data_IF_112041385338
#
_entry.id   IF_112041385338
#
_cell.length_a   1.000
_cell.length_b   1.000
_cell.length_c   1.000
_cell.angle_alpha   90.00
_cell.angle_beta   90.00
_cell.angle_gamma   90.00
#
_symmetry.space_group_name_H-M   'P 1'
#
loop_
_entity.id
_entity.type
_entity.pdbx_description
1 polymer ?
#
# COMPACT_ATOMS: atom_id res chain seq x y z
N UNK A 1 -12.31 -34.46 16.61
CA UNK A 1 -12.35 -35.02 15.77
C UNK A 1 -11.32 -35.06 14.19
N UNK A 2 -10.54 -34.34 14.18
CA UNK A 2 -9.83 -34.55 12.79
C UNK A 2 -8.34 -35.00 13.66
N UNK A 3 -7.90 -34.66 14.17
CA UNK A 3 -6.75 -34.91 15.46
C UNK A 3 -7.38 -36.26 16.01
N UNK A 4 -8.27 -36.87 15.88
CA UNK A 4 -8.67 -38.19 16.52
C UNK A 4 -8.06 -39.47 15.35
N UNK A 5 -8.31 -39.03 14.29
CA UNK A 5 -8.45 -39.42 13.02
C UNK A 5 -6.72 -39.12 12.21
N UNK A 6 -5.59 -38.76 13.68
CA UNK A 6 -4.18 -38.33 12.92
C UNK A 6 -3.71 -37.35 11.51
N UNK A 7 -5.43 -36.62 11.34
CA UNK A 7 -4.80 -35.50 10.55
C UNK A 7 -4.72 -34.42 11.22
N UNK A 8 -3.87 -34.07 10.55
CA UNK A 8 -2.63 -32.08 10.94
C UNK A 8 -2.85 -31.28 10.11
N UNK A 9 -3.22 -31.65 8.81
CA UNK A 9 -2.91 -30.74 7.77
C UNK A 9 -4.22 -30.05 7.19
N UNK A 10 -4.70 -28.86 8.36
CA UNK A 10 -5.81 -28.15 8.67
C UNK A 10 -5.28 -27.03 8.36
N UNK A 11 -6.55 -26.01 7.86
CA UNK A 11 -6.25 -24.69 8.27
C UNK A 11 -7.94 -24.41 8.28
N UNK A 12 -7.89 -23.06 9.69
CA UNK A 12 -9.10 -23.01 10.00
C UNK A 12 -9.40 -21.55 9.28
N UNK A 13 -11.04 -21.09 9.17
CA UNK A 13 -11.88 -20.14 9.53
C UNK A 13 -13.18 -20.00 9.91
N UNK A 14 -13.33 -18.81 10.45
CA UNK A 14 -14.27 -18.76 11.21
C UNK A 14 -14.92 -17.24 11.01
N UNK A 15 -15.50 -17.00 9.19
CA UNK A 15 -15.84 -15.93 8.81
C UNK A 15 -17.25 -14.92 9.66
N UNK A 16 -17.74 -13.62 9.34
CA UNK A 16 -18.48 -13.18 9.55
C UNK A 16 -18.52 -11.74 8.40
N UNK A 17 -19.92 -11.64 8.46
CA UNK A 17 -19.81 -10.15 7.80
C UNK A 17 -19.34 -9.33 8.34
N UNK A 18 -19.92 -8.97 9.86
CA UNK A 18 -19.30 -7.80 10.55
C UNK A 18 -17.84 -7.99 10.65
N UNK A 19 -16.98 -7.15 10.71
CA UNK A 19 -15.91 -6.82 10.91
C UNK A 19 -15.46 -6.65 12.54
N UNK A 20 -16.20 -6.31 13.77
CA UNK A 20 -15.99 -6.31 15.27
C UNK A 20 -15.83 -7.77 15.43
N UNK A 21 -17.09 -8.50 15.15
CA UNK A 21 -17.78 -9.82 15.14
C UNK A 21 -16.33 -10.89 14.66
N UNK A 22 -15.83 -10.70 13.78
CA UNK A 22 -14.87 -11.67 12.94
C UNK A 22 -13.66 -11.29 14.19
N UNK A 23 -13.49 -10.37 14.14
CA UNK A 23 -12.22 -10.21 15.36
C UNK A 23 -12.21 -10.35 16.37
N UNK A 24 -12.89 -10.71 16.84
CA UNK A 24 -13.49 -11.36 18.42
C UNK A 24 -13.60 -12.85 18.06
N UNK A 25 -13.87 -13.21 17.33
CA UNK A 25 -13.82 -14.79 17.19
C UNK A 25 -12.66 -15.16 16.29
N UNK A 26 -11.76 -14.29 16.03
CA UNK A 26 -10.52 -14.84 15.49
C UNK A 26 -9.61 -14.74 16.48
N UNK A 27 -9.67 -13.73 17.67
CA UNK A 27 -8.47 -13.63 18.68
C UNK A 27 -8.93 -14.57 19.35
N UNK A 28 -10.56 -15.13 20.00
CA UNK A 28 -10.94 -16.27 20.54
C UNK A 28 -10.05 -17.41 19.62
N UNK A 29 -9.77 -17.82 18.88
CA UNK A 29 -9.33 -19.03 18.01
C UNK A 29 -8.23 -19.36 17.82
N UNK A 30 -7.31 -17.77 17.90
CA UNK A 30 -5.85 -18.10 17.41
C UNK A 30 -5.10 -18.64 19.27
N UNK A 31 -6.40 -17.72 19.94
CA UNK A 31 -5.79 -17.85 22.10
C UNK A 31 -6.08 -19.72 22.31
N UNK A 32 -6.72 -20.66 21.41
CA UNK A 32 -7.07 -21.72 21.46
C UNK A 32 -6.39 -22.92 20.81
N UNK A 33 -5.88 -22.16 19.46
CA UNK A 33 -5.02 -23.62 18.38
C UNK A 33 -3.78 -22.80 17.92
N UNK A 34 -2.72 -23.42 17.62
CA UNK A 34 -1.75 -22.93 16.54
C UNK A 34 -1.75 -22.72 14.90
N UNK A 35 -3.53 -23.53 15.01
CA UNK A 35 -3.45 -23.90 13.07
C UNK A 35 -3.53 -22.65 12.50
N UNK A 36 -2.96 -22.80 11.46
CA UNK A 36 -3.19 -21.88 10.51
C UNK A 36 -4.17 -21.01 10.51
N UNK A 37 -4.27 -19.93 10.23
CA UNK A 37 -6.17 -19.01 9.99
C UNK A 37 -6.11 -18.33 8.92
N UNK A 38 -7.47 -18.83 8.01
CA UNK A 38 -7.47 -18.06 7.22
C UNK A 38 -8.72 -16.87 7.17
N UNK A 39 -8.43 -15.83 6.96
CA UNK A 39 -9.11 -14.69 7.01
C UNK A 39 -10.02 -14.47 6.07
N UNK A 40 -11.28 -13.63 6.36
CA UNK A 40 -11.89 -13.29 5.31
C UNK A 40 -13.27 -12.82 5.84
N UNK A 41 -13.74 -11.30 5.55
CA UNK A 41 -14.88 -10.68 6.24
C UNK A 41 -16.00 -11.64 4.53
N UNK A 42 -17.10 -12.30 5.07
CA UNK A 42 -17.91 -12.51 4.11
C UNK A 42 -18.97 -11.86 4.20
N UNK A 43 -19.53 -11.47 2.94
CA UNK A 43 -20.58 -10.68 2.13
C UNK A 43 -20.22 -9.27 2.47
N UNK A 44 -18.98 -8.85 1.97
CA UNK A 44 -18.42 -7.49 2.77
C UNK A 44 -18.90 -6.30 1.90
N UNK A 45 -20.10 -6.61 0.41
CA UNK A 45 -20.61 -5.84 0.06
C UNK A 45 -20.28 -5.18 -1.47
N UNK A 46 -20.41 -4.25 -1.91
CA UNK A 46 -19.70 -3.34 -2.87
C UNK A 46 -18.12 -2.99 -2.96
N UNK A 47 -17.57 -2.67 -4.16
CA UNK A 47 -15.80 -1.86 -3.86
C UNK A 47 -15.86 -1.34 -2.58
N UNK A 48 -16.80 -0.12 -2.50
CA UNK A 48 -15.79 0.81 -1.46
C UNK A 48 -16.20 0.53 -0.06
N UNK A 49 -17.37 -0.19 0.13
CA UNK A 49 -17.73 -0.69 1.47
C UNK A 49 -17.18 -2.14 1.87
N UNK A 50 -16.93 -3.37 0.66
CA UNK A 50 -16.42 -4.55 1.04
C UNK A 50 -14.84 -3.81 1.27
N UNK A 51 -13.68 -2.98 1.09
CA UNK A 51 -13.02 -2.52 1.13
C UNK A 51 -12.44 -1.98 2.32
N UNK A 52 -13.45 -1.43 2.83
CA UNK A 52 -13.49 -0.86 4.34
C UNK A 52 -13.76 -1.82 5.37
N UNK A 53 -14.80 -2.54 5.21
CA UNK A 53 -15.38 -3.80 5.81
C UNK A 53 -14.00 -4.92 6.15
N UNK A 54 -13.11 -4.89 4.83
CA UNK A 54 -12.39 -6.30 4.60
C UNK A 54 -11.39 -5.54 5.28
N UNK A 55 -10.34 -4.35 4.81
CA UNK A 55 -9.19 -3.53 5.58
C UNK A 55 -9.38 -3.31 7.02
N UNK A 56 -10.44 -2.80 7.84
CA UNK A 56 -10.92 -2.66 9.49
C UNK A 56 -10.72 -3.86 9.74
N UNK A 57 -11.49 -5.07 9.30
CA UNK A 57 -11.10 -6.71 10.08
C UNK A 57 -9.23 -7.05 9.91
N UNK A 58 -8.83 -6.93 8.46
CA UNK A 58 -7.44 -7.47 8.27
C UNK A 58 -6.34 -6.21 8.93
N UNK A 59 -6.85 -5.78 9.07
CA UNK A 59 -5.73 -4.44 9.58
C UNK A 59 -5.61 -4.63 11.22
N UNK A 60 -6.66 -4.98 12.14
CA UNK A 60 -7.06 -5.18 13.43
C UNK A 60 -5.98 -6.38 13.63
N UNK A 61 -6.54 -8.00 12.68
CA UNK A 61 -5.83 -9.28 12.75
C UNK A 61 -4.70 -9.29 13.06
N UNK A 62 -4.07 -8.93 11.31
CA UNK A 62 -2.73 -8.97 10.73
C UNK A 62 -1.45 -7.72 11.64
N UNK A 63 -2.39 -7.00 12.49
CA UNK A 63 -1.11 -5.94 13.05
C UNK A 63 -0.91 -6.65 14.50
N UNK A 64 -2.09 -7.69 14.88
CA UNK A 64 -1.70 -9.03 15.59
C UNK A 64 -0.96 -10.04 15.70
N UNK A 65 -0.32 -10.10 14.62
CA UNK A 65 0.33 -11.60 14.08
C UNK A 65 -1.18 -12.44 13.71
N UNK A 66 -2.01 -12.07 13.72
CA UNK A 66 -3.53 -12.86 13.67
C UNK A 66 -3.29 -13.30 12.25
N UNK A 67 -3.59 -14.45 11.54
CA UNK A 67 -3.75 -14.59 9.85
C UNK A 67 -2.57 -14.96 9.02
N UNK A 68 -2.88 -16.27 8.01
CA UNK A 68 -1.90 -16.74 7.70
C UNK A 68 -2.06 -16.62 5.88
N UNK A 69 -3.40 -16.33 5.70
CA UNK A 69 -3.65 -16.18 4.26
C UNK A 69 -5.28 -15.07 4.16
N UNK A 70 -5.34 -14.41 3.60
CA UNK A 70 -6.59 -13.61 3.35
C UNK A 70 -7.47 -14.11 2.39
N UNK A 71 -8.80 -13.80 1.97
CA UNK A 71 -9.64 -13.17 0.76
C UNK A 71 -10.25 -12.17 1.44
N UNK A 72 -10.73 -11.50 0.26
CA UNK A 72 -11.30 -10.17 0.64
C UNK A 72 -12.56 -10.50 -0.33
N UNK A 73 -13.63 -10.43 -0.07
CA UNK A 73 -15.06 -10.77 -0.21
C UNK A 73 -15.98 -9.93 -1.48
N UNK A 74 -15.59 -9.71 -2.63
CA UNK A 74 -16.60 -8.12 -2.82
C UNK A 74 -17.68 -8.54 -3.86
N UNK A 75 -18.82 -7.85 -4.08
CA UNK A 75 -19.35 -8.04 -4.70
C UNK A 75 -19.17 -7.37 -6.17
N UNK A 76 -17.61 -7.59 -6.99
CA UNK A 76 -17.35 -7.65 -7.82
C UNK A 76 -16.24 -8.15 -8.34
N UNK A 77 -15.52 -7.88 -10.14
CA UNK A 77 -14.68 -8.98 -10.34
C UNK A 77 -13.70 -9.43 -9.67
N UNK A 78 -13.31 -10.64 -9.69
CA UNK A 78 -12.45 -11.19 -8.60
C UNK A 78 -11.22 -10.43 -8.21
N UNK A 79 -10.80 -10.00 -9.44
CA UNK A 79 -9.13 -9.27 -9.95
C UNK A 79 -9.50 -7.93 -8.76
N UNK A 80 -10.24 -7.63 -8.63
CA UNK A 80 -10.53 -6.73 -7.00
C UNK A 80 -10.28 -6.97 -6.43
N UNK A 81 -10.57 -8.32 -5.82
CA UNK A 81 -10.50 -8.91 -4.48
C UNK A 81 -9.16 -9.00 -4.56
N UNK A 82 -8.37 -9.30 -5.44
CA UNK A 82 -6.79 -9.45 -5.44
C UNK A 82 -6.05 -8.38 -5.53
N UNK A 83 -6.47 -7.43 -5.82
CA UNK A 83 -5.96 -5.61 -6.00
C UNK A 83 -6.08 -5.43 -4.29
N UNK A 84 -7.33 -5.07 -3.78
CA UNK A 84 -8.04 -5.14 -2.35
C UNK A 84 -6.98 -5.64 -1.45
N UNK A 85 -6.79 -6.89 -1.65
CA UNK A 85 -5.95 -7.94 -0.84
C UNK A 85 -4.63 -7.89 -0.80
N UNK A 86 -3.76 -7.08 -1.91
CA UNK A 86 -2.65 -7.16 -2.09
C UNK A 86 -2.50 -5.63 -1.12
N UNK A 87 -2.94 -4.64 -1.96
CA UNK A 87 -3.25 -3.28 -1.31
C UNK A 87 -2.97 -3.29 0.36
N UNK A 88 -4.21 -4.23 1.30
CA UNK A 88 -3.71 -4.42 2.77
C UNK A 88 -2.34 -4.97 3.16
N UNK A 89 -2.26 -6.05 2.44
CA UNK A 89 -0.74 -6.41 3.29
C UNK A 89 0.61 -5.51 2.83
N UNK A 90 0.65 -4.91 1.54
CA UNK A 90 1.46 -3.84 1.28
C UNK A 90 1.09 -2.45 2.10
N UNK A 91 -0.04 -2.26 2.58
CA UNK A 91 -0.05 -1.39 3.72
C UNK A 91 0.39 -1.85 5.18
N UNK A 92 0.20 -2.48 5.65
CA UNK A 92 0.49 -3.62 6.96
C UNK A 92 2.23 -3.91 6.64
N UNK A 93 3.32 -3.40 5.71
CA UNK A 93 4.34 -3.79 5.38
C UNK A 93 4.51 -5.36 5.09
N UNK A 94 3.58 -6.38 5.09
CA UNK A 94 3.50 -7.70 5.21
C UNK A 94 3.63 -8.34 4.00
N UNK A 95 3.68 -7.02 2.97
CA UNK A 95 4.26 -7.42 1.65
C UNK A 95 4.60 -6.50 0.82
N UNK A 96 5.83 -6.55 0.08
CA UNK A 96 6.55 -5.41 -0.40
C UNK A 96 5.78 -4.79 -1.35
N UNK A 97 6.08 -3.41 -1.34
CA UNK A 97 4.52 -2.11 -1.95
C UNK A 97 5.64 -2.86 -3.63
N UNK A 98 4.72 -2.34 -4.38
CA UNK A 98 5.58 -1.75 -6.14
C UNK A 98 5.25 -0.63 -6.06
N UNK A 99 4.26 0.36 -6.03
CA UNK A 99 4.46 1.63 -5.84
C UNK A 99 4.13 2.10 -5.01
N UNK A 100 4.65 2.87 -4.36
CA UNK A 100 3.94 4.18 -3.28
C UNK A 100 3.55 5.35 -3.57
N UNK A 101 2.34 6.09 -4.21
CA UNK A 101 2.22 7.41 -4.25
C UNK A 101 1.52 8.26 -2.88
N UNK A 102 2.64 8.75 -2.25
CA UNK A 102 2.42 10.03 -0.89
C UNK A 102 2.16 11.05 -1.82
N UNK A 103 0.75 11.93 -1.10
CA UNK A 103 0.53 12.85 -1.65
C UNK A 103 0.24 14.15 -0.27
N UNK A 104 0.62 15.30 -0.21
CA UNK A 104 -0.41 15.90 0.70
C UNK A 104 -1.86 16.34 0.27
N UNK A 105 -2.80 16.05 1.19
CA UNK A 105 -4.23 16.40 0.91
C UNK A 105 -4.73 17.79 0.34
N UNK A 106 -4.02 18.10 0.24
CA UNK A 106 -4.44 19.69 -0.15
C UNK A 106 -4.68 20.23 0.71
N UNK A 107 -4.22 21.68 0.84
CA UNK A 107 -4.30 22.59 2.46
C UNK A 107 -4.29 24.09 1.27
N UNK A 108 -4.69 25.10 2.64
CA UNK A 108 -4.33 26.88 2.15
C UNK A 108 -3.08 27.00 1.64
N UNK A 109 -2.10 26.30 2.17
CA UNK A 109 -0.70 26.29 1.76
C UNK A 109 -0.29 25.42 0.21
N UNK A 110 -1.37 25.05 -0.30
CA UNK A 110 -1.13 24.39 -1.60
C UNK A 110 -1.05 25.49 -2.95
N UNK A 111 0.14 25.68 -3.54
CA UNK A 111 0.38 26.38 -4.57
C UNK A 111 0.27 25.99 -6.12
N UNK A 112 -0.11 24.76 -5.73
CA UNK A 112 -0.23 23.80 -7.28
C UNK A 112 -1.75 23.18 -6.74
N UNK A 113 -2.47 22.23 -8.34
CA UNK A 113 -3.65 21.74 -7.67
C UNK A 113 -2.59 19.90 -8.03
N UNK A 114 -2.54 19.96 -6.55
CA UNK A 114 -1.97 18.64 -5.97
C UNK A 114 -2.68 17.60 -7.01
N UNK A 115 -3.94 17.20 -6.82
CA UNK A 115 -4.76 16.37 -6.88
C UNK A 115 -4.43 15.76 -8.48
N UNK A 116 -4.67 16.94 -9.13
CA UNK A 116 -4.56 16.72 -10.68
C UNK A 116 -2.67 16.37 -10.92
N UNK A 117 -1.93 17.38 -10.01
CA UNK A 117 -0.58 16.29 -10.10
C UNK A 117 -0.71 15.35 -9.60
N UNK A 118 -0.77 14.44 -9.00
CA UNK A 118 -0.99 13.14 -8.16
C UNK A 118 -1.30 12.27 -8.90
N UNK A 119 -2.30 12.52 -9.85
CA UNK A 119 -3.42 11.55 -10.77
C UNK A 119 -2.68 11.43 -11.96
N UNK A 120 -1.68 12.67 -12.39
CA UNK A 120 -0.97 12.13 -13.26
C UNK A 120 0.37 11.69 -13.27
N UNK A 121 0.88 11.72 -12.16
CA UNK A 121 2.14 10.97 -11.99
C UNK A 121 1.42 9.37 -11.67
N UNK A 122 0.52 9.25 -10.88
CA UNK A 122 0.19 7.72 -10.28
C UNK A 122 -0.03 7.15 -12.44
N UNK A 123 -1.01 7.98 -12.74
CA UNK A 123 -1.12 7.22 -14.17
C UNK A 123 0.23 7.25 -15.25
N UNK A 124 1.28 7.91 -14.48
CA UNK A 124 2.27 7.78 -15.89
C UNK A 124 3.54 6.60 -15.11
N UNK A 125 3.29 6.42 -14.01
CA UNK A 125 3.82 5.16 -13.23
C UNK A 125 3.18 3.85 -13.31
N UNK A 126 1.83 3.84 -13.52
CA UNK A 126 0.87 2.57 -13.55
C UNK A 126 1.65 1.36 -14.55
N UNK A 127 1.92 0.60 -14.00
CA UNK A 127 2.64 -0.68 -14.08
C UNK A 127 4.04 -1.11 -14.02
N UNK A 128 4.60 -0.03 -13.30
CA UNK A 128 6.07 -0.17 -12.03
C UNK A 128 6.15 -1.27 -11.51
N UNK A 129 6.92 -2.15 -11.61
CA UNK A 129 7.42 -3.45 -11.03
C UNK A 129 8.58 -3.32 -9.77
N UNK A 130 8.93 -2.53 -9.60
CA UNK A 130 10.28 -2.22 -8.78
C UNK A 130 9.58 -1.67 -7.64
N UNK A 131 9.73 -1.81 -6.37
CA UNK A 131 9.37 -0.81 -5.00
C UNK A 131 10.12 0.43 -5.08
N UNK A 132 8.71 1.42 -5.66
CA UNK A 132 9.49 3.04 -5.28
C UNK A 132 8.47 3.78 -4.96
N UNK A 133 8.64 4.41 -3.88
CA UNK A 133 8.10 5.50 -2.90
C UNK A 133 8.14 6.99 -3.72
N UNK A 134 7.35 7.48 -3.94
CA UNK A 134 6.75 8.86 -5.59
C UNK A 134 6.30 9.78 -3.73
N UNK A 135 6.77 11.13 -3.78
CA UNK A 135 6.13 11.70 -3.05
C UNK A 135 5.62 13.08 -3.78
N UNK A 136 4.50 13.33 -3.93
CA UNK A 136 3.91 14.35 -4.74
C UNK A 136 3.04 15.69 -3.62
N UNK A 137 4.01 16.94 -3.68
CA UNK A 137 3.25 17.76 -2.55
C UNK A 137 3.40 18.89 -3.38
N UNK A 138 2.24 19.66 -2.94
CA UNK A 138 1.64 20.88 -3.12
C UNK A 138 2.30 22.23 -2.80
N UNK A 139 3.34 22.38 -1.83
CA UNK A 139 3.84 23.81 -1.22
C UNK A 139 5.67 23.80 -0.88
N UNK A 140 6.07 24.44 -0.68
CA UNK A 140 6.93 24.29 -0.79
C UNK A 140 8.11 24.29 0.69
N UNK A 141 6.75 24.15 1.77
CA UNK A 141 6.97 24.67 3.31
C UNK A 141 7.13 23.16 4.05
N UNK A 142 6.16 22.02 3.99
CA UNK A 142 6.21 21.04 4.45
C UNK A 142 6.11 19.81 3.22
N UNK A 143 6.30 20.67 2.45
CA UNK A 143 6.57 19.26 0.89
C UNK A 143 8.04 19.10 0.83
N UNK A 144 8.91 19.80 1.52
CA UNK A 144 10.69 19.02 1.00
C UNK A 144 10.89 18.39 2.17
N UNK A 145 10.45 18.12 3.25
CA UNK A 145 10.62 17.65 3.93
C UNK A 145 10.21 16.00 3.75
N UNK A 146 8.83 15.64 3.48
CA UNK A 146 8.21 14.52 3.10
C UNK A 146 8.75 14.30 1.49
N UNK A 147 9.31 15.09 0.74
CA UNK A 147 9.56 14.55 -0.53
C UNK A 147 10.90 14.11 -0.15
N UNK A 148 12.35 14.47 0.64
CA UNK A 148 13.34 13.54 0.75
C UNK A 148 13.27 12.34 1.81
N UNK A 149 11.90 11.89 2.37
CA UNK A 149 12.13 10.41 3.03
C UNK A 149 10.98 9.73 1.85
N UNK A 150 11.06 10.13 0.33
CA UNK A 150 10.74 8.99 -0.78
C UNK A 150 11.87 8.87 -1.10
N UNK A 151 11.99 7.57 -1.93
CA UNK A 151 13.00 7.14 -2.99
C UNK A 151 12.94 8.05 -4.10
N UNK A 152 12.09 9.27 -4.45
CA UNK A 152 11.61 10.14 -5.72
C UNK A 152 10.58 10.89 -4.74
N UNK A 153 10.84 12.29 -5.24
CA UNK A 153 9.76 13.40 -5.14
C UNK A 153 9.84 14.45 -5.56
N UNK A 154 8.57 15.23 -5.11
CA UNK A 154 8.49 16.94 -6.15
C UNK A 154 7.79 17.44 -4.65
N UNK A 155 8.60 18.73 -4.73
CA UNK A 155 7.75 20.00 -3.58
C UNK A 155 7.70 21.04 -4.70
N UNK A 156 6.56 21.46 -4.97
CA UNK A 156 5.87 22.30 -6.00
C UNK A 156 5.34 23.59 -5.56
N UNK A 157 5.44 24.65 -6.12
CA UNK A 157 4.94 26.01 -5.73
C UNK A 157 5.90 27.33 -6.62
N UNK A 158 5.02 27.88 -6.34
CA UNK A 158 5.51 29.37 -7.30
C UNK A 158 5.88 28.98 -8.94
N UNK A 159 4.33 28.58 -9.37
CA UNK A 159 5.34 27.74 -11.09
C UNK A 159 6.27 27.16 -11.15
N UNK A 160 6.51 26.39 -10.12
CA UNK A 160 8.68 25.67 -10.36
C UNK A 160 7.61 24.28 -9.41
N UNK A 161 8.77 23.13 -9.60
CA UNK A 161 8.45 21.87 -8.92
C UNK A 161 10.28 21.60 -8.43
N UNK A 162 10.45 21.35 -7.48
CA UNK A 162 12.07 20.63 -6.83
C UNK A 162 11.78 19.30 -6.96
N UNK A 163 12.61 18.81 -7.20
CA UNK A 163 12.83 17.72 -7.88
C UNK A 163 13.81 16.83 -6.78
N UNK A 164 13.07 15.48 -5.98
CA UNK A 164 14.55 15.07 -4.80
C UNK A 164 14.71 14.04 -5.16
N UNK A 165 15.53 13.12 -5.25
CA UNK A 165 16.24 11.96 -5.43
C UNK A 165 16.90 11.31 -4.52
N UNK A 166 16.71 10.02 -3.30
CA UNK A 166 17.06 9.96 -1.95
C UNK A 166 17.60 10.95 -1.38
N UNK A 167 16.65 11.99 -1.04
CA UNK A 167 17.06 13.32 -0.20
C UNK A 167 17.90 14.38 -0.55
N UNK A 168 18.77 14.36 -1.99
CA UNK A 168 18.92 15.27 -2.53
C UNK A 168 18.01 15.89 -3.85
N UNK A 169 17.87 17.64 -3.70
CA UNK A 169 17.66 18.46 -4.84
C UNK A 169 18.31 18.11 -6.38
N UNK A 170 17.66 17.26 -7.43
CA UNK A 170 18.83 17.20 -8.68
C UNK A 170 18.43 18.06 -9.39
N UNK A 171 17.10 19.02 -9.94
CA UNK A 171 16.22 19.57 -10.58
C UNK A 171 15.44 20.87 -9.95
N UNK A 172 15.46 21.35 -10.46
CA UNK A 172 14.20 22.58 -10.41
C UNK A 172 13.81 22.69 -11.92
N UNK A 173 12.36 22.21 -12.31
CA UNK A 173 12.08 22.19 -13.57
C UNK A 173 10.53 23.11 -13.51
N UNK A 174 9.94 23.67 -14.21
CA UNK A 174 8.85 24.71 -14.79
C UNK A 174 7.51 23.40 -14.12
N UNK A 175 6.47 24.14 -13.55
CA UNK A 175 5.47 23.29 -13.17
C UNK A 175 4.78 21.69 -14.19
N UNK A 176 5.12 22.84 -15.36
CA UNK A 176 4.73 21.96 -17.11
C UNK A 176 5.43 20.56 -16.66
N UNK A 177 6.68 20.78 -16.65
CA UNK A 177 7.88 19.54 -16.45
C UNK A 177 7.79 18.75 -15.56
N UNK A 178 6.82 19.05 -14.68
CA UNK A 178 6.92 18.26 -13.49
C UNK A 178 6.84 16.84 -13.48
N UNK A 179 5.48 16.04 -14.16
CA UNK A 179 5.54 15.18 -14.39
C UNK A 179 6.21 13.82 -15.20
N UNK A 180 6.92 14.96 -16.62
CA UNK A 180 7.53 14.47 -17.10
C UNK A 180 8.96 13.48 -16.62
N UNK A 181 9.54 14.73 -15.90
CA UNK A 181 10.49 14.79 -15.29
C UNK A 181 10.73 13.79 -14.08
N UNK A 182 9.85 13.36 -13.39
CA UNK A 182 9.42 12.02 -12.60
C UNK A 182 9.48 11.05 -13.04
N UNK A 183 8.60 10.89 -13.92
CA UNK A 183 8.70 9.62 -15.11
C UNK A 183 9.98 9.24 -15.12
N UNK A 184 10.81 10.26 -15.66
CA UNK A 184 12.10 9.85 -16.41
C UNK A 184 13.16 9.13 -15.18
N UNK A 185 12.93 10.18 -14.08
CA UNK A 185 13.62 9.29 -12.99
C UNK A 185 13.13 8.24 -12.48
N UNK A 186 12.29 8.13 -12.26
CA UNK A 186 11.44 7.03 -11.86
C UNK A 186 12.02 5.69 -12.52
N UNK A 187 11.82 5.91 -13.93
CA UNK A 187 12.18 5.15 -15.30
C UNK A 187 13.94 4.80 -14.52
N UNK A 188 15.05 5.82 -14.71
CA UNK A 188 15.98 5.66 -14.38
C UNK A 188 16.52 4.68 -13.05
N UNK A 189 15.53 5.41 -12.03
CA UNK A 189 15.83 4.44 -11.20
C UNK A 189 15.61 3.17 -10.52
N UNK A 190 14.22 2.71 -11.61
CA UNK A 190 14.22 0.96 -11.73
C UNK A 190 14.98 0.60 -12.61
N UNK A 191 15.51 1.20 -13.70
CA UNK A 191 16.14 0.47 -14.22
C UNK A 191 17.73 0.07 -13.21
N UNK A 192 18.20 0.92 -12.25
CA UNK A 192 19.09 1.05 -11.30
C UNK A 192 18.82 -0.36 -10.45
N UNK A 193 17.72 -0.38 -10.04
CA UNK A 193 17.73 -1.18 -8.91
C UNK A 193 17.07 -2.74 -9.86
N UNK A 194 17.00 -2.93 -10.76
CA UNK A 194 16.66 -4.07 -11.53
C UNK A 194 18.13 -4.69 -11.89
N UNK A 195 19.00 -3.66 -12.42
CA UNK A 195 20.55 -3.76 -12.55
C UNK A 195 21.20 -4.00 -11.42
N UNK A 196 20.95 -3.74 -9.88
CA UNK A 196 21.33 -4.27 -8.63
C UNK A 196 20.90 -5.54 -8.50
N UNK A 197 19.67 -6.14 -9.06
CA UNK A 197 19.21 -7.34 -8.55
C UNK A 197 18.43 -7.05 -7.29
N UNK A 198 17.75 -6.31 -7.18
CA UNK A 198 16.71 -5.50 -6.61
C UNK A 198 15.51 -6.36 -7.23
N UNK A 199 15.29 -7.66 -7.02
CA UNK A 199 14.26 -8.35 -7.02
C UNK A 199 13.26 -7.55 -6.58
N UNK A 200 11.74 -7.74 -6.80
CA UNK A 200 10.62 -7.84 -5.51
C UNK A 200 11.06 -8.66 -4.23
N UNK A 201 11.86 -7.66 -3.47
CA UNK A 201 12.64 -8.76 -1.87
C UNK A 201 11.75 -8.63 -0.80
N UNK A 202 12.03 -9.55 -0.16
CA UNK A 202 11.40 -9.59 1.15
C UNK A 202 11.01 -8.23 1.83
N UNK A 203 9.54 -8.84 2.27
CA UNK A 203 8.98 -7.59 3.11
C UNK A 203 9.27 -7.91 4.54
N UNK A 204 10.08 -6.40 5.16
CA UNK A 204 10.75 -6.87 6.08
C UNK A 204 9.61 -6.22 7.62
N UNK A 205 9.03 -7.29 7.50
CA UNK A 205 8.11 -6.77 8.94
C UNK A 205 8.51 -6.43 10.58
N UNK A 206 8.99 -4.92 10.85
CA UNK A 206 9.59 -4.80 12.47
C UNK A 206 7.89 -4.70 13.02
N UNK A 207 7.46 -5.80 13.68
CA UNK A 207 6.64 -5.69 14.96
C UNK A 207 7.28 -5.72 15.77
N UNK A 208 6.82 -4.42 16.63
CA UNK A 208 7.63 -3.87 17.68
C UNK A 208 6.36 -4.51 18.33
#
# INVERSE_FOLDING_TARGET
>A
MFEEHDFRDIKISVKHHDPVTMVKAYRLLAAKCDYPLHLGVTEAGPIFQGTIKSATAFGILLSEGIGDTIRVSLSAPPVEEVKVGISILESLNLRQRKLEIVSCPSCGRAQVDVYSLAEKVQAGLQGMTVPLRVAVMGCVVNGPGEAREADLGVASGNGKGQIFVKGEVIKTVPEAQIVETLIEEAMRLAEEMQAAGVASGEPSVAVQ
#
